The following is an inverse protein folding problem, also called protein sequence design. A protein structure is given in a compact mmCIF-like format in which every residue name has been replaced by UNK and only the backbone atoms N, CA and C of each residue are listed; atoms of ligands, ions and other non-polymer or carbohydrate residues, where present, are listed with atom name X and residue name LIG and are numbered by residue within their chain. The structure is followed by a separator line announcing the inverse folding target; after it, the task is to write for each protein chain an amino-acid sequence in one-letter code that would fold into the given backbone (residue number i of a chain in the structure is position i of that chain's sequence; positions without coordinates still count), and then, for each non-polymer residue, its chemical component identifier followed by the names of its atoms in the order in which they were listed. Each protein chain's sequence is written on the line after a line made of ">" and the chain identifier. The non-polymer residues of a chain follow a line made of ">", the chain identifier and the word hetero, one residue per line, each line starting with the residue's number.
data_IF_743177305828
#
_entry.id   IF_743177305828
#
_cell.length_a   1.000
_cell.length_b   1.000
_cell.length_c   1.000
_cell.angle_alpha   90.00
_cell.angle_beta   90.00
_cell.angle_gamma   90.00
#
_symmetry.space_group_name_H-M   'P 1'
#
loop_
_entity.id
_entity.type
_entity.pdbx_description
1 polymer ?
#
# COMPACT_ATOMS: atom_id res chain seq x y z
N UNK A 1 -19.27 1.24 1.27
CA UNK A 1 -17.77 0.37 0.52
C UNK A 1 -17.87 0.19 -1.06
N UNK A 2 -16.81 1.18 -1.22
CA UNK A 2 -16.63 1.11 -2.54
C UNK A 2 -16.03 -0.24 -2.92
N UNK A 3 -16.30 -1.63 -3.63
CA UNK A 3 -16.42 -2.84 -4.11
C UNK A 3 -15.58 -2.37 -5.50
N UNK A 4 -14.70 -1.64 -6.34
CA UNK A 4 -14.30 -1.45 -7.64
C UNK A 4 -12.85 -2.24 -7.35
N UNK A 5 -12.54 -3.47 -7.91
CA UNK A 5 -11.37 -4.28 -7.45
C UNK A 5 -10.32 -3.38 -8.36
N UNK A 6 -10.30 -3.05 -9.43
CA UNK A 6 -9.08 -2.00 -10.33
C UNK A 6 -8.94 -0.60 -9.12
N UNK A 7 -9.73 0.10 -9.52
CA UNK A 7 -10.26 1.33 -8.53
C UNK A 7 -9.60 1.03 -7.16
N UNK A 8 -9.38 0.33 -6.57
CA UNK A 8 -9.15 0.25 -5.15
C UNK A 8 -7.64 -0.61 -5.53
N UNK A 9 -6.88 -0.93 -6.09
CA UNK A 9 -5.61 -0.95 -6.37
C UNK A 9 -5.16 -0.25 -6.56
N UNK A 10 -5.36 0.50 -7.74
CA UNK A 10 -4.42 1.66 -8.18
C UNK A 10 -4.47 2.76 -6.73
N UNK A 11 -5.92 2.59 -6.12
CA UNK A 11 -5.44 3.74 -4.62
C UNK A 11 -4.54 3.44 -4.25
N UNK A 12 -4.73 2.23 -4.02
CA UNK A 12 -3.47 1.32 -2.76
C UNK A 12 -1.93 1.43 -3.28
N UNK A 13 -2.04 1.74 -4.50
CA UNK A 13 -0.48 2.00 -5.38
C UNK A 13 -0.13 3.10 -5.23
N UNK A 14 -1.04 4.29 -4.93
CA UNK A 14 -1.10 5.47 -4.78
C UNK A 14 -0.62 5.78 -3.26
N UNK A 15 -1.40 4.83 -2.75
CA UNK A 15 -1.87 5.28 -0.78
C UNK A 15 -1.90 4.07 -0.11
N UNK A 16 -0.77 3.39 0.06
CA UNK A 16 -0.76 2.39 0.56
C UNK A 16 -1.60 1.83 1.68
N UNK A 17 -2.62 0.71 1.32
CA UNK A 17 -3.79 0.62 2.95
C UNK A 17 -5.14 1.52 2.27
N UNK A 18 -4.89 2.08 1.69
CA UNK A 18 -6.58 2.92 1.31
C UNK A 18 -7.61 1.75 0.81
N UNK A 19 -7.18 0.80 -0.13
CA UNK A 19 -7.83 0.76 -0.99
C UNK A 19 -8.07 -1.08 0.14
N UNK A 20 -7.83 -1.69 0.83
CA UNK A 20 -7.77 -2.28 1.48
C UNK A 20 -8.97 -1.96 2.98
N UNK A 21 -8.86 -0.47 3.09
CA UNK A 21 -9.81 0.31 3.71
C UNK A 21 -11.06 0.33 3.35
N UNK A 22 -11.14 0.68 1.85
CA UNK A 22 -12.55 0.95 0.95
C UNK A 22 -12.92 -0.60 0.37
N UNK A 23 -12.04 -1.53 0.84
CA UNK A 23 -12.91 -3.33 0.66
C UNK A 23 -13.56 -3.17 2.08
N UNK A 24 -13.18 -2.86 3.11
CA UNK A 24 -13.73 -3.21 4.33
C UNK A 24 -12.90 -4.02 4.62
N UNK A 25 -11.68 -3.57 4.91
CA UNK A 25 -10.53 -4.61 5.94
C UNK A 25 -9.59 -3.32 6.82
N UNK A 26 -10.08 -2.73 7.60
CA UNK A 26 -9.69 -1.50 7.96
C UNK A 26 -8.25 -2.16 8.67
N UNK A 27 -8.11 -3.27 9.38
CA UNK A 27 -7.19 -3.71 10.04
C UNK A 27 -6.07 -3.53 9.20
N UNK A 28 -5.90 -4.58 8.30
CA UNK A 28 -5.31 -4.72 7.35
C UNK A 28 -4.81 -3.55 6.72
N UNK A 29 -5.70 -2.86 6.15
CA UNK A 29 -5.41 -1.07 5.33
C UNK A 29 -4.55 -0.28 6.55
N UNK A 30 -4.82 -0.44 7.89
CA UNK A 30 -3.86 0.40 8.68
C UNK A 30 -3.04 0.11 9.19
N UNK A 31 -2.48 -1.17 8.94
CA UNK A 31 -1.09 -1.97 8.69
C UNK A 31 0.08 -1.82 7.68
N UNK A 32 -0.45 -1.50 6.31
CA UNK A 32 -0.26 -0.85 5.34
C UNK A 32 0.48 0.69 5.24
N UNK A 33 -0.67 1.02 5.74
CA UNK A 33 -0.50 2.86 6.31
C UNK A 33 0.46 2.92 7.36
N UNK A 34 0.52 1.94 8.07
CA UNK A 34 2.15 2.12 9.39
C UNK A 34 3.22 2.01 8.46
N UNK A 35 3.42 0.25 7.80
CA UNK A 35 4.68 0.11 7.02
C UNK A 35 4.92 1.21 6.00
N UNK A 36 4.01 1.59 5.54
CA UNK A 36 4.44 3.11 4.68
C UNK A 36 5.15 3.82 5.04
N UNK A 37 4.36 4.37 6.21
CA UNK A 37 5.52 5.68 7.11
C UNK A 37 6.31 4.97 7.76
N UNK A 38 6.61 3.84 8.01
CA UNK A 38 8.06 3.28 8.78
C UNK A 38 8.95 3.16 7.49
N UNK A 39 8.99 2.88 6.74
CA UNK A 39 9.52 2.82 5.17
C UNK A 39 9.94 4.16 4.76
N UNK A 40 9.47 4.96 4.87
CA UNK A 40 9.66 6.17 4.23
C UNK A 40 10.31 7.13 4.73
N UNK A 41 10.44 6.48 6.79
CA UNK A 41 11.32 7.11 7.77
C UNK A 41 12.71 6.29 7.49
N UNK A 42 12.84 4.73 7.11
CA UNK A 42 13.85 4.13 6.92
C UNK A 42 14.55 4.72 5.45
N UNK A 43 14.14 5.10 4.49
CA UNK A 43 14.57 5.34 3.50
C UNK A 43 15.01 6.60 3.57
N UNK A 44 14.32 7.67 4.33
CA UNK A 44 15.08 9.03 4.36
C UNK A 44 15.98 8.82 5.17
N UNK A 45 16.57 8.21 6.30
CA UNK A 45 17.71 8.41 7.24
C UNK A 45 18.89 6.83 7.05
N UNK A 46 18.55 6.01 5.96
CA UNK A 46 19.04 4.82 6.20
C UNK A 46 19.60 4.57 4.79
N UNK A 47 18.80 4.90 4.00
CA UNK A 47 19.10 4.50 2.30
C UNK A 47 19.21 5.51 1.71
N UNK A 48 20.05 5.19 0.34
CA UNK A 48 20.35 6.22 -0.70
C UNK A 48 18.61 6.05 -1.39
N UNK A 49 18.92 7.69 -1.77
CA UNK A 49 17.20 7.50 -2.53
C UNK A 49 17.00 6.44 -3.56
N UNK A 50 17.97 5.80 -4.54
CA UNK A 50 17.62 5.24 -5.35
C UNK A 50 17.58 3.91 -5.68
N UNK A 51 17.76 3.05 -4.66
CA UNK A 51 17.80 1.70 -3.43
C UNK A 51 16.42 2.15 -2.95
N UNK A 52 16.43 3.15 -2.29
CA UNK A 52 14.89 3.39 -1.24
C UNK A 52 13.59 3.33 -2.12
N UNK A 53 13.86 4.09 -3.22
CA UNK A 53 12.62 4.51 -4.51
C UNK A 53 12.38 3.22 -5.13
N UNK A 54 13.29 2.46 -5.32
CA UNK A 54 12.94 0.96 -5.77
C UNK A 54 12.40 0.02 -4.85
N UNK A 55 12.53 0.02 -3.52
CA UNK A 55 11.70 -0.46 -2.48
C UNK A 55 10.55 0.09 -2.05
N UNK A 56 10.12 1.31 -1.74
CA UNK A 56 9.04 1.55 -2.13
C UNK A 56 7.78 1.50 -2.95
N UNK A 57 8.77 1.17 -4.54
CA UNK A 57 7.86 1.44 -5.60
C UNK A 57 7.40 0.12 -5.36
N UNK A 58 8.56 -1.05 -5.01
CA UNK A 58 7.56 -2.60 -4.45
C UNK A 58 6.66 -2.80 -3.59
N UNK A 59 7.14 -1.73 -2.35
CA UNK A 59 6.05 -2.07 -1.14
C UNK A 59 4.59 -1.49 -1.60
N UNK A 60 4.38 -0.22 -2.72
CA UNK A 60 3.21 -0.12 -3.51
C UNK A 60 2.54 -0.93 -3.94
N UNK A 61 3.45 -1.48 -4.96
CA UNK A 61 2.97 -2.62 -6.31
C UNK A 61 1.84 -3.37 -5.14
N UNK A 62 2.93 -4.48 -4.53
CA UNK A 62 2.50 -5.03 -2.91
C UNK A 62 1.26 -4.75 -2.21
N UNK A 63 0.99 -3.47 -2.16
CA UNK A 63 -0.35 -3.13 -1.88
C UNK A 63 -1.47 -3.15 -2.14
N UNK A 64 -0.70 -2.97 -3.78
CA UNK A 64 -2.08 -3.09 -5.00
C UNK A 64 -2.81 -3.85 -4.77
N UNK A 65 -1.81 -5.08 -5.00
CA UNK A 65 -2.00 -6.35 -5.36
C UNK A 65 -2.71 -7.12 -4.17
N UNK A 66 -2.39 -6.77 -2.91
CA UNK A 66 -2.76 -7.01 -1.66
C UNK A 66 -4.33 -6.62 -1.14
N UNK A 67 -4.51 -5.26 -1.82
CA UNK A 67 -5.82 -4.73 -2.27
C UNK A 67 -6.86 -4.94 -3.40
N UNK A 68 -6.44 -5.58 -4.39
CA UNK A 68 -7.18 -6.18 -5.21
C UNK A 68 -7.68 -7.75 -4.60
N UNK A 69 -6.61 -8.34 -4.41
CA UNK A 69 -7.31 -9.88 -3.74
C UNK A 69 -8.25 -9.36 -2.80
N UNK A 70 -7.79 -8.73 -1.71
CA UNK A 70 -8.70 -8.49 -0.43
C UNK A 70 -10.38 -7.96 -0.82
N UNK A 71 -10.32 -7.80 -1.98
CA UNK A 71 -11.71 -6.86 -2.79
C UNK A 71 -12.26 -8.55 -3.48
N UNK A 72 -11.57 -9.13 -3.63
CA UNK A 72 -12.23 -10.51 -4.70
C UNK A 72 -12.67 -11.46 -3.07
N UNK A 73 -12.46 -11.49 -2.27
CA UNK A 73 -12.57 -12.29 -1.34
C UNK A 73 -13.93 -11.50 -0.68
#
# INVERSE_FOLDING_TARGET
>A
MVRNKRLNAVISFILPGLGQILNGDEKRGIKFLIGMVVLHIVIYYALNNVVGSMISTLYHAYSAYDAYKTCEM
#
